data_IF_120555529776
#
_entry.id   IF_120555529776
#
_cell.length_a   1.000
_cell.length_b   1.000
_cell.length_c   1.000
_cell.angle_alpha   90.00
_cell.angle_beta   90.00
_cell.angle_gamma   90.00
#
_symmetry.space_group_name_H-M   'P 1'
#
loop_
_entity.id
_entity.type
_entity.pdbx_description
1 polymer ?
#
# COMPACT_ATOMS: atom_id res chain seq x y z
N UNK A 1 31.60 23.31 3.45
CA UNK A 1 30.75 22.87 4.49
C UNK A 1 30.61 21.23 3.39
N UNK A 2 30.82 20.08 4.64
CA UNK A 2 30.62 18.75 4.25
C UNK A 2 29.50 18.13 3.90
N UNK A 3 29.65 17.79 3.13
CA UNK A 3 28.16 17.27 2.66
C UNK A 3 28.13 15.41 2.52
N UNK A 4 26.70 15.47 2.81
CA UNK A 4 26.37 13.82 3.78
C UNK A 4 24.96 13.71 2.71
N UNK A 5 25.27 12.26 2.57
CA UNK A 5 23.91 11.23 1.92
C UNK A 5 23.28 10.64 3.03
N UNK A 6 22.02 10.25 3.13
CA UNK A 6 22.06 9.72 3.74
C UNK A 6 20.40 8.72 3.39
N UNK A 7 20.62 7.78 3.25
CA UNK A 7 19.44 6.72 2.26
C UNK A 7 18.74 6.19 3.46
N UNK A 8 17.49 5.86 3.31
CA UNK A 8 16.08 5.45 4.28
C UNK A 8 15.44 4.27 2.75
N UNK A 9 15.95 3.15 2.99
CA UNK A 9 15.27 2.01 2.56
C UNK A 9 14.15 0.94 3.39
N UNK A 10 13.42 1.73 2.24
CA UNK A 10 11.70 1.22 2.87
C UNK A 10 11.33 0.03 2.29
N UNK A 11 10.98 -0.92 3.19
CA UNK A 11 9.87 -2.69 2.98
C UNK A 11 8.85 -2.87 3.62
N UNK A 12 7.81 -2.32 3.18
CA UNK A 12 6.05 -2.75 4.16
C UNK A 12 5.87 -1.87 5.28
N UNK A 13 6.44 -0.54 4.70
CA UNK A 13 6.36 0.61 5.36
C UNK A 13 7.24 0.73 7.10
N UNK A 14 7.96 -0.10 6.84
CA UNK A 14 9.06 -0.01 7.87
C UNK A 14 10.25 0.97 6.96
N UNK A 15 11.13 0.97 8.04
CA UNK A 15 12.55 1.54 7.15
C UNK A 15 13.85 1.20 8.18
N UNK A 16 15.13 0.59 6.79
CA UNK A 16 16.17 -0.04 7.62
C UNK A 16 16.45 1.23 8.24
N UNK A 17 16.88 1.10 9.73
CA UNK A 17 18.24 1.75 10.58
C UNK A 17 19.23 1.10 10.40
N UNK A 18 20.68 1.57 10.57
CA UNK A 18 22.16 0.88 10.94
C UNK A 18 22.31 1.66 12.21
N UNK A 19 22.65 1.05 12.89
CA UNK A 19 23.78 1.20 14.24
C UNK A 19 25.23 1.72 13.72
N UNK A 20 25.77 2.51 13.94
CA UNK A 20 27.13 3.04 13.94
C UNK A 20 28.06 2.11 14.80
N UNK A 21 28.93 1.41 14.27
CA UNK A 21 29.75 0.50 15.16
C UNK A 21 30.83 1.28 15.81
N UNK A 22 32.14 0.85 16.72
CA UNK A 22 32.98 1.05 16.84
C UNK A 22 34.59 1.88 15.72
N UNK A 23 34.53 1.51 14.89
CA UNK A 23 35.01 1.61 13.87
C UNK A 23 34.90 2.78 12.89
N UNK A 24 33.87 3.47 13.25
CA UNK A 24 33.45 4.72 12.89
C UNK A 24 34.46 6.10 13.13
N UNK A 25 34.44 7.20 12.38
CA UNK A 25 35.01 7.74 13.14
C UNK A 25 34.55 9.25 13.46
N UNK A 26 32.61 9.44 13.47
CA UNK A 26 32.13 9.82 13.88
C UNK A 26 30.60 9.40 14.18
N UNK A 27 30.43 9.60 15.40
CA UNK A 27 28.84 9.05 16.12
C UNK A 27 29.11 7.75 16.31
N UNK A 28 29.71 7.14 16.80
CA UNK A 28 29.59 5.65 17.67
C UNK A 28 28.56 5.63 18.07
N UNK A 29 27.80 4.09 17.76
CA UNK A 29 26.93 3.65 18.62
C UNK A 29 25.58 4.18 18.30
N UNK A 30 25.69 5.50 17.67
CA UNK A 30 24.17 5.98 17.34
C UNK A 30 23.53 5.45 15.86
N UNK A 31 22.05 5.48 16.08
CA UNK A 31 21.28 4.81 15.22
C UNK A 31 21.69 5.90 13.69
N UNK A 32 21.05 5.40 12.51
CA UNK A 32 21.05 6.41 11.51
C UNK A 32 20.64 5.53 10.18
N UNK A 33 19.75 6.35 8.84
CA UNK A 33 20.27 5.77 7.95
C UNK A 33 20.97 5.49 6.96
N UNK A 34 21.21 4.78 5.90
CA UNK A 34 22.64 4.05 5.35
C UNK A 34 23.28 5.75 4.98
N UNK A 35 24.69 5.99 5.29
CA UNK A 35 24.92 7.43 5.09
C UNK A 35 26.80 7.21 4.80
N UNK A 36 27.31 8.00 3.93
CA UNK A 36 28.86 8.75 3.51
C UNK A 36 28.83 9.97 3.05
N UNK A 37 29.58 10.46 2.95
CA UNK A 37 29.98 11.54 2.36
C UNK A 37 30.09 11.34 0.67
N UNK A 38 29.33 12.65 0.43
CA UNK A 38 29.37 12.91 -0.78
C UNK A 38 31.23 13.22 -1.38
N UNK A 39 31.43 12.51 -3.07
CA UNK A 39 32.78 12.11 -3.18
C UNK A 39 32.49 13.51 -4.01
N UNK A 40 33.95 14.06 -4.12
CA UNK A 40 33.95 15.60 -5.12
C UNK A 40 34.04 15.04 -6.55
N UNK A 41 34.31 13.54 -6.93
CA UNK A 41 34.05 13.01 -8.19
C UNK A 41 33.29 12.53 -8.57
N UNK A 42 31.91 12.74 -7.63
CA UNK A 42 30.24 12.31 -7.99
C UNK A 42 29.74 13.19 -8.74
N UNK A 43 28.84 13.43 -10.02
CA UNK A 43 28.16 14.15 -10.50
C UNK A 43 27.03 14.04 -9.91
N UNK A 44 26.54 13.25 -9.28
CA UNK A 44 25.25 13.40 -8.95
C UNK A 44 25.43 12.70 -7.39
N UNK A 45 24.41 13.18 -6.31
CA UNK A 45 24.67 12.83 -4.94
C UNK A 45 23.64 11.07 -4.74
N UNK A 46 23.25 10.54 -5.84
CA UNK A 46 22.38 9.40 -5.35
C UNK A 46 23.44 8.44 -5.78
N UNK A 47 24.40 8.64 -6.40
CA UNK A 47 25.35 7.96 -6.68
C UNK A 47 26.51 7.11 -5.49
N UNK A 48 26.79 8.13 -4.99
CA UNK A 48 27.18 8.32 -3.54
C UNK A 48 25.49 7.61 -3.02
N UNK A 49 24.78 7.98 -2.28
CA UNK A 49 23.76 6.92 -1.49
C UNK A 49 23.95 5.79 -2.04
N UNK A 50 24.06 5.45 -3.03
CA UNK A 50 23.77 3.78 -3.56
C UNK A 50 24.89 3.14 -3.32
N UNK A 51 26.13 3.71 -3.84
CA UNK A 51 27.83 3.31 -3.24
C UNK A 51 27.71 2.58 -1.75
N UNK A 52 27.05 3.66 -0.92
CA UNK A 52 26.77 3.53 0.61
C UNK A 52 26.10 2.30 0.75
N UNK A 53 24.88 2.37 0.16
CA UNK A 53 24.03 1.10 0.70
C UNK A 53 24.43 0.06 0.17
N UNK A 54 25.49 -0.32 -1.22
CA UNK A 54 26.13 -1.70 -1.28
C UNK A 54 27.33 -1.88 -0.38
N UNK A 55 27.66 -0.77 -0.14
CA UNK A 55 28.98 -0.85 0.80
C UNK A 55 28.46 -1.43 2.36
N UNK A 56 27.97 -0.72 3.09
CA UNK A 56 27.39 -0.90 4.50
C UNK A 56 26.24 -2.39 4.88
N UNK A 57 25.28 -2.39 3.45
CA UNK A 57 24.20 -3.18 3.55
C UNK A 57 24.30 -4.52 2.58
N UNK A 58 25.30 -4.76 1.90
CA UNK A 58 25.52 -5.67 0.77
C UNK A 58 24.11 -5.66 -0.50
N UNK A 59 23.16 -4.33 -0.27
CA UNK A 59 22.07 -4.52 -1.44
C UNK A 59 22.19 -3.70 -2.79
N UNK A 60 22.10 -4.37 -3.48
CA UNK A 60 22.23 -4.05 -5.24
C UNK A 60 21.40 -2.81 -5.47
N UNK A 61 21.71 -2.20 -6.76
CA UNK A 61 21.11 -1.52 -7.55
C UNK A 61 19.91 -1.92 -8.11
N UNK A 62 19.88 -3.84 -8.23
CA UNK A 62 18.62 -4.16 -8.68
C UNK A 62 17.84 -4.18 -8.05
N UNK A 63 17.81 -4.20 -6.34
CA UNK A 63 16.91 -4.74 -5.74
C UNK A 63 15.96 -3.20 -4.96
N UNK A 64 16.48 -2.02 -5.67
CA UNK A 64 16.03 -0.52 -5.12
C UNK A 64 15.48 0.39 -6.36
N UNK A 65 14.73 0.91 -5.49
CA UNK A 65 13.76 2.17 -6.47
C UNK A 65 13.89 3.39 -5.80
N UNK A 66 14.59 4.50 -6.39
CA UNK A 66 14.40 5.77 -6.62
C UNK A 66 13.19 6.43 -5.90
N UNK A 67 12.44 6.37 -4.69
CA UNK A 67 11.28 6.84 -4.70
C UNK A 67 11.14 8.72 -4.64
N UNK A 68 12.49 9.20 -3.58
CA UNK A 68 12.36 10.76 -3.42
C UNK A 68 13.55 11.22 -3.38
N UNK A 69 14.19 12.54 -4.03
CA UNK A 69 15.24 13.28 -2.98
C UNK A 69 14.25 14.06 -2.93
N UNK A 70 15.41 14.49 -1.35
CA UNK A 70 14.32 15.05 -0.69
C UNK A 70 15.30 16.95 0.03
N UNK A 71 14.23 17.89 0.49
CA UNK A 71 14.89 18.83 0.04
C UNK A 71 16.35 18.65 1.90
N UNK A 72 17.68 19.38 1.20
CA UNK A 72 18.55 19.12 2.27
C UNK A 72 18.72 19.58 3.62
N UNK A 73 19.47 19.16 4.71
CA UNK A 73 18.70 19.18 6.18
C UNK A 73 20.66 20.03 6.48
N UNK A 74 20.22 20.69 7.27
CA UNK A 74 21.56 21.65 7.47
C UNK A 74 21.90 21.46 9.29
N UNK A 75 23.06 20.59 9.54
CA UNK A 75 23.69 20.49 11.14
C UNK A 75 24.56 20.88 11.42
N UNK A 76 24.47 21.65 12.41
CA UNK A 76 25.45 22.53 13.39
C UNK A 76 25.48 21.46 14.82
N UNK A 77 26.61 20.99 15.36
CA UNK A 77 26.52 20.47 16.14
C UNK A 77 28.16 20.72 17.03
N UNK A 78 28.89 19.35 18.01
CA UNK A 78 30.08 19.89 18.42
C UNK A 78 30.99 19.06 17.78
N UNK A 79 30.42 17.99 16.71
CA UNK A 79 31.12 17.68 15.41
C UNK A 79 31.46 18.46 14.47
N UNK A 80 30.93 19.66 14.08
CA UNK A 80 31.13 20.23 12.64
C UNK A 80 29.57 21.13 12.10
N UNK A 81 29.74 21.55 11.30
CA UNK A 81 28.63 21.81 10.07
C UNK A 81 28.97 21.01 8.82
N UNK A 82 27.20 20.51 8.72
CA UNK A 82 27.36 19.72 7.78
C UNK A 82 25.89 19.71 7.00
N UNK A 83 25.92 19.42 5.29
CA UNK A 83 24.80 19.36 4.96
C UNK A 83 24.21 17.94 4.41
N UNK A 84 23.30 17.65 4.96
CA UNK A 84 22.62 16.02 4.51
C UNK A 84 21.65 15.78 3.46
N UNK A 85 22.28 15.24 2.21
CA UNK A 85 21.00 14.73 1.25
C UNK A 85 20.59 13.53 1.49
N UNK A 86 18.88 13.72 2.05
CA UNK A 86 18.53 12.60 2.11
C UNK A 86 17.14 11.92 0.88
N UNK A 87 17.95 10.63 0.48
CA UNK A 87 17.18 9.55 0.12
C UNK A 87 16.04 8.88 0.26
N UNK A 88 15.16 8.57 -0.68
CA UNK A 88 14.15 7.15 -0.13
C UNK A 88 14.41 6.42 -1.43
N UNK A 89 14.65 5.00 -0.86
CA UNK A 89 14.27 3.70 -1.94
C UNK A 89 12.94 2.99 -1.50
N UNK A 90 12.53 2.32 -2.15
CA UNK A 90 11.95 1.35 -1.96
C UNK A 90 12.98 -0.11 -2.31
N UNK A 91 12.83 -0.86 -1.78
CA UNK A 91 13.76 -2.01 -1.46
C UNK A 91 13.24 -3.28 -1.50
N UNK A 92 13.28 -4.37 -2.58
CA UNK A 92 12.94 -5.32 -2.51
C UNK A 92 13.40 -6.55 -2.02
N UNK A 93 14.10 -6.65 -0.96
CA UNK A 93 14.79 -7.08 -0.17
C UNK A 93 15.04 -6.91 1.22
N UNK A 94 14.89 -7.47 2.58
CA UNK A 94 15.14 -7.28 3.29
C UNK A 94 16.42 -7.79 4.19
N UNK A 95 17.13 -9.12 3.53
CA UNK A 95 18.11 -9.00 3.86
C UNK A 95 19.56 -8.04 3.69
N UNK A 96 20.14 -8.17 4.74
CA UNK A 96 20.77 -7.14 4.80
C UNK A 96 22.45 -7.87 5.51
N UNK A 97 24.09 -7.39 4.68
CA UNK A 97 25.11 -8.29 4.81
C UNK A 97 25.67 -6.85 5.86
N UNK A 98 26.14 -6.75 6.58
CA UNK A 98 26.52 -5.79 7.43
C UNK A 98 28.04 -5.75 7.22
N UNK A 99 28.89 -4.85 6.92
CA UNK A 99 30.03 -4.51 6.95
C UNK A 99 30.79 -4.67 8.15
N UNK A 100 31.88 -4.08 8.75
CA UNK A 100 32.49 -3.85 10.03
C UNK A 100 32.38 -2.50 10.47
N UNK A 101 31.47 -1.41 9.66
CA UNK A 101 31.04 -0.06 9.91
C UNK A 101 30.07 -0.15 10.96
N UNK A 102 28.90 -1.43 10.80
CA UNK A 102 28.06 -1.58 11.45
C UNK A 102 27.79 -2.62 12.78
N UNK A 103 27.41 -2.00 13.77
CA UNK A 103 27.01 -3.04 15.07
C UNK A 103 25.57 -3.73 14.96
N UNK A 104 24.61 -2.78 14.21
CA UNK A 104 23.33 -3.87 14.31
C UNK A 104 22.74 -3.22 13.11
N UNK A 105 21.49 -4.04 12.23
CA UNK A 105 20.79 -3.42 11.76
C UNK A 105 18.89 -3.91 11.84
N UNK A 106 18.49 -3.34 11.71
CA UNK A 106 16.75 -2.86 12.02
C UNK A 106 16.01 -2.44 11.34
N UNK A 107 14.85 -3.31 10.80
CA UNK A 107 13.70 -2.52 10.01
C UNK A 107 12.82 -1.97 10.88
N UNK A 108 12.35 -1.22 11.10
CA UNK A 108 11.70 -0.61 11.95
C UNK A 108 10.52 0.42 11.38
N UNK A 109 9.29 0.87 12.07
CA UNK A 109 8.85 2.50 11.94
C UNK A 109 9.36 3.36 11.83
N UNK A 110 9.20 4.65 11.22
CA UNK A 110 9.65 5.52 10.99
C UNK A 110 10.14 6.41 12.76
N UNK A 111 8.53 6.28 12.96
CA UNK A 111 8.57 7.46 15.32
C UNK A 111 9.86 6.60 15.54
N UNK A 112 10.13 5.09 15.23
CA UNK A 112 11.10 4.64 16.19
C UNK A 112 12.40 5.49 16.30
N UNK A 113 12.62 6.41 15.40
CA UNK A 113 13.98 7.47 15.55
C UNK A 113 13.75 7.96 16.36
N UNK A 114 12.85 8.59 17.41
CA UNK A 114 12.00 9.60 17.99
C UNK A 114 12.38 8.77 19.25
N UNK A 115 12.45 7.64 19.07
CA UNK A 115 12.77 7.09 21.11
C UNK A 115 14.14 6.43 20.90
N UNK A 116 15.08 6.41 19.77
CA UNK A 116 16.45 6.05 19.89
C UNK A 116 17.81 6.85 20.10
N UNK A 117 18.53 6.80 20.36
CA UNK A 117 19.86 7.81 20.31
C UNK A 117 20.23 7.51 18.77
N UNK A 118 19.71 8.68 18.34
CA UNK A 118 20.32 9.00 16.31
C UNK A 118 21.21 10.14 16.58
N UNK A 119 21.84 9.74 15.04
CA UNK A 119 22.54 10.62 14.21
C UNK A 119 21.99 12.28 14.22
N UNK A 120 22.21 13.35 14.47
CA UNK A 120 21.48 14.57 14.48
C UNK A 120 20.60 15.01 13.53
N UNK A 121 19.16 15.48 13.45
CA UNK A 121 18.59 15.52 12.58
C UNK A 121 17.95 14.57 12.05
N UNK A 122 17.93 13.28 12.49
CA UNK A 122 17.32 12.01 11.36
C UNK A 122 16.47 12.16 11.13
N UNK A 123 15.72 12.68 12.23
CA UNK A 123 13.72 12.54 12.03
C UNK A 123 13.50 13.51 11.05
N UNK A 124 14.58 14.61 11.00
CA UNK A 124 14.25 15.94 9.99
C UNK A 124 14.38 15.32 8.64
N UNK A 125 15.36 14.53 8.63
CA UNK A 125 16.27 13.92 6.91
C UNK A 125 15.17 13.07 6.69
N UNK A 126 14.49 12.00 7.56
CA UNK A 126 13.08 10.93 6.85
C UNK A 126 11.94 11.74 6.49
N UNK A 127 11.65 13.13 7.62
CA UNK A 127 10.90 13.79 7.01
C UNK A 127 10.73 14.44 5.55
N UNK A 128 12.05 14.83 5.55
CA UNK A 128 12.39 15.26 4.00
C UNK A 128 11.84 14.67 3.06
N UNK A 129 12.33 13.39 3.18
CA UNK A 129 11.61 12.31 2.16
C UNK A 129 10.57 11.59 2.34
N UNK A 130 9.69 11.25 3.13
CA UNK A 130 8.53 10.16 3.89
C UNK A 130 7.57 11.07 3.36
N UNK A 131 6.37 10.49 3.26
CA UNK A 131 5.21 10.64 2.16
C UNK A 131 4.51 11.59 3.18
N UNK A 132 3.80 12.65 2.34
CA UNK A 132 2.66 14.11 2.56
C UNK A 132 1.36 13.35 2.08
N UNK A 133 0.59 14.45 2.52
CA UNK A 133 -0.64 14.05 1.63
C UNK A 133 -0.77 14.83 0.55
N UNK A 134 0.14 15.88 0.16
CA UNK A 134 0.46 16.25 -1.17
C UNK A 134 0.76 14.79 -2.54
N UNK A 135 2.02 14.12 -1.93
CA UNK A 135 3.05 13.10 -2.36
C UNK A 135 1.18 11.84 -2.61
N UNK A 136 0.53 11.71 -1.63
CA UNK A 136 -0.34 10.32 -2.15
C UNK A 136 -1.66 11.45 -2.73
N UNK A 137 -2.00 12.44 -2.88
CA UNK A 137 -2.61 13.01 -3.72
C UNK A 137 -1.86 13.13 -5.39
N UNK A 138 -0.96 13.08 -5.17
CA UNK A 138 -0.33 13.11 -6.58
C UNK A 138 0.46 11.77 -7.09
N UNK A 139 0.29 10.81 -6.34
CA UNK A 139 0.83 9.57 -6.82
C UNK A 139 -0.84 9.20 -7.96
N UNK A 140 0.05 9.30 -9.41
CA UNK A 140 -1.41 8.10 -10.62
C UNK A 140 -0.49 6.75 -10.53
N UNK A 141 0.68 6.20 -10.34
CA UNK A 141 1.91 5.30 -10.94
C UNK A 141 1.11 4.25 -9.80
N UNK A 142 0.58 3.92 -8.63
CA UNK A 142 0.53 3.42 -8.19
C UNK A 142 -0.84 3.13 -7.88
N UNK A 143 -1.09 1.57 -7.77
CA UNK A 143 -2.79 1.14 -7.07
C UNK A 143 -3.00 1.28 -5.51
N UNK A 144 -4.14 1.63 -5.41
CA UNK A 144 -5.23 1.96 -4.21
C UNK A 144 -4.32 1.01 -2.94
N UNK A 145 -4.33 -0.03 -3.20
CA UNK A 145 -3.37 -1.04 -1.77
C UNK A 145 -1.92 0.35 -1.27
N UNK A 146 -0.78 0.25 -2.35
CA UNK A 146 -0.13 1.13 -1.88
C UNK A 146 -0.21 1.94 -1.52
N UNK A 147 -1.31 2.91 -2.47
CA UNK A 147 -1.42 4.35 -1.94
C UNK A 147 -2.00 4.88 -0.32
N UNK A 148 -3.02 3.72 -0.50
CA UNK A 148 -3.37 3.73 0.90
C UNK A 148 -2.36 3.69 2.38
N UNK A 149 -1.56 2.49 1.72
CA UNK A 149 -0.83 2.28 2.88
C UNK A 149 0.29 3.49 2.94
N UNK A 150 0.61 4.36 1.99
CA UNK A 150 1.46 5.65 1.87
C UNK A 150 0.96 6.36 2.65
N UNK A 151 -0.95 6.81 2.61
CA UNK A 151 -1.59 7.58 3.34
C UNK A 151 -1.72 7.46 4.65
N UNK A 152 -1.30 5.77 5.63
CA UNK A 152 -1.29 5.80 6.17
C UNK A 152 0.13 5.65 7.40
N UNK A 153 1.46 6.20 6.65
CA UNK A 153 2.48 6.13 6.53
C UNK A 153 2.16 7.81 6.91
N UNK A 154 1.88 8.62 6.23
CA UNK A 154 1.97 9.98 6.26
C UNK A 154 0.99 10.44 7.65
N UNK A 155 0.37 9.89 7.94
CA UNK A 155 -0.75 9.93 9.36
C UNK A 155 0.31 9.44 10.02
N UNK A 156 0.70 8.39 9.85
CA UNK A 156 1.65 8.11 10.99
C UNK A 156 2.67 9.22 11.96
N UNK A 157 3.09 10.00 10.60
CA UNK A 157 4.45 10.34 10.17
C UNK A 157 3.51 12.01 11.26
N UNK A 158 2.64 12.34 10.81
CA UNK A 158 1.97 13.89 10.87
C UNK A 158 1.57 13.70 12.80
N UNK A 159 1.16 12.13 12.82
CA UNK A 159 0.71 12.12 14.54
C UNK A 159 2.14 12.41 14.92
N UNK A 160 3.07 11.64 14.72
CA UNK A 160 4.26 11.52 15.62
C UNK A 160 4.59 13.24 15.95
N UNK A 161 5.28 14.04 14.55
CA UNK A 161 5.55 15.42 14.52
C UNK A 161 4.75 16.13 15.49
N UNK A 162 3.35 16.44 15.58
CA UNK A 162 2.17 16.61 16.94
C UNK A 162 2.26 16.10 18.02
N UNK A 163 3.03 14.65 18.19
CA UNK A 163 3.24 14.32 19.77
C UNK A 163 4.36 15.19 20.14
N UNK A 164 5.61 15.01 19.01
CA UNK A 164 6.75 15.46 19.61
C UNK A 164 6.66 17.11 20.14
N UNK A 165 6.04 18.03 18.97
CA UNK A 165 5.60 19.43 19.55
C UNK A 165 4.23 19.74 20.33
N UNK A 166 3.98 18.25 21.13
CA UNK A 166 2.33 19.00 22.19
C UNK A 166 1.47 19.33 21.20
N UNK A 167 1.08 19.04 19.66
CA UNK A 167 0.26 19.97 19.01
C UNK A 167 -1.08 19.00 20.07
N UNK A 168 -2.26 19.47 19.67
CA UNK A 168 -3.57 19.02 19.89
C UNK A 168 -3.80 18.14 19.08
N UNK A 169 -5.31 16.98 18.71
CA UNK A 169 -5.53 15.98 18.42
C UNK A 169 -6.12 16.40 16.78
N UNK A 170 -6.63 18.13 16.83
CA UNK A 170 -6.90 18.74 15.59
C UNK A 170 -6.24 18.92 14.86
N UNK A 171 -4.35 18.85 14.82
CA UNK A 171 -3.84 18.85 13.99
C UNK A 171 -3.71 18.08 12.69
N UNK A 172 -3.97 16.84 13.96
CA UNK A 172 -3.33 15.14 13.17
C UNK A 172 -4.97 14.61 12.31
N UNK A 173 -6.07 15.56 12.93
CA UNK A 173 -7.52 15.24 12.39
C UNK A 173 -7.72 15.96 11.29
N UNK A 174 -7.12 17.10 10.66
CA UNK A 174 -6.56 17.94 9.74
C UNK A 174 -6.25 17.47 8.87
N UNK A 175 -4.93 16.73 9.11
CA UNK A 175 -3.61 15.75 7.66
C UNK A 175 -4.80 14.66 7.49
N UNK A 176 -5.60 14.07 8.78
CA UNK A 176 -6.13 12.84 8.53
C UNK A 176 -7.22 13.28 7.44
N UNK A 177 -7.60 14.20 7.60
CA UNK A 177 -8.97 14.85 6.68
C UNK A 177 -8.39 15.17 5.10
N UNK A 178 -7.32 15.75 4.93
CA UNK A 178 -6.55 16.16 3.92
C UNK A 178 -6.00 14.77 3.16
N UNK A 179 -5.72 13.60 3.99
CA UNK A 179 -5.22 12.34 3.40
C UNK A 179 -6.83 11.52 2.93
N UNK A 180 -7.44 11.45 4.06
CA UNK A 180 -8.76 10.60 3.51
C UNK A 180 -9.49 11.17 1.69
N UNK A 181 -9.12 12.76 1.77
CA UNK A 181 -9.74 13.31 0.48
C UNK A 181 -8.59 13.24 -0.69
N UNK A 182 -7.57 12.90 -0.39
CA UNK A 182 -6.50 12.96 -1.36
C UNK A 182 -6.42 12.63 -2.78
N UNK A 183 -7.46 11.27 -2.76
CA UNK A 183 -7.87 10.31 -3.73
C UNK A 183 -9.42 9.98 -3.76
N UNK A 184 -10.46 10.61 -4.21
CA UNK A 184 -11.68 10.10 -3.77
C UNK A 184 -12.45 9.06 -4.41
N UNK A 185 -11.46 8.53 -5.55
CA UNK A 185 -11.78 6.90 -6.48
C UNK A 185 -11.37 5.74 -5.55
N UNK A 186 -10.25 6.17 -4.26
CA UNK A 186 -9.51 4.95 -3.94
C UNK A 186 -10.07 4.91 -2.21
N UNK A 187 -11.49 4.16 -2.33
CA UNK A 187 -12.25 3.70 -1.12
C UNK A 187 -11.06 2.86 0.12
N UNK A 188 -9.77 1.99 -0.28
CA UNK A 188 -9.41 1.38 0.75
C UNK A 188 -8.72 2.88 1.45
N UNK A 189 -7.95 3.79 1.12
CA UNK A 189 -7.84 5.10 1.19
C UNK A 189 -8.30 5.54 2.47
N UNK A 190 -9.56 6.39 2.14
CA UNK A 190 -10.57 6.83 3.11
C UNK A 190 -10.69 5.56 4.11
N UNK A 191 -11.44 4.38 3.58
CA UNK A 191 -11.55 3.30 5.16
C UNK A 191 -10.66 3.57 5.90
N UNK A 192 -9.32 3.06 5.39
CA UNK A 192 -8.08 2.96 6.02
C UNK A 192 -8.09 4.36 7.50
N UNK A 193 -7.84 5.43 6.65
CA UNK A 193 -7.60 6.64 7.47
C UNK A 193 -8.89 6.70 8.40
N UNK A 194 -10.02 6.46 7.97
CA UNK A 194 -11.32 6.52 8.96
C UNK A 194 -11.18 5.86 9.95
N UNK A 195 -10.69 4.39 9.91
CA UNK A 195 -10.41 3.26 10.68
C UNK A 195 -9.66 4.14 11.74
N UNK A 196 -8.25 4.53 11.63
CA UNK A 196 -7.36 4.57 12.65
C UNK A 196 -7.97 5.95 13.29
N UNK A 197 -8.13 7.09 12.49
CA UNK A 197 -9.17 7.49 13.50
C UNK A 197 -10.50 7.78 14.42
N UNK A 198 -11.37 7.02 14.07
CA UNK A 198 -12.20 6.13 14.77
C UNK A 198 -11.91 5.43 15.53
N UNK A 199 -10.63 4.77 15.85
CA UNK A 199 -10.14 3.71 17.01
C UNK A 199 -9.40 4.67 17.79
N UNK A 200 -8.28 5.63 17.49
CA UNK A 200 -7.86 6.57 18.50
C UNK A 200 -8.82 7.57 19.06
N UNK A 201 -10.18 7.69 19.03
CA UNK A 201 -11.23 8.07 18.95
C UNK A 201 -11.54 7.58 20.18
N UNK A 202 -11.78 6.15 19.99
CA UNK A 202 -12.49 5.45 21.66
C UNK A 202 -11.07 4.91 22.12
N UNK A 203 -11.12 5.10 23.66
CA UNK A 203 -10.88 4.13 24.77
C UNK A 203 -11.05 2.77 23.97
N UNK A 204 -9.56 1.80 24.43
CA UNK A 204 -10.04 0.62 24.13
C UNK A 204 -10.48 0.39 26.48
N UNK A 205 -11.50 -0.49 25.99
CA UNK A 205 -12.12 -1.29 27.33
C UNK A 205 -10.57 -2.47 27.88
N UNK A 206 -9.99 -1.86 28.40
CA UNK A 206 -9.23 -2.46 29.03
C UNK A 206 -9.33 -4.03 29.37
N UNK A 207 -8.72 -4.64 29.41
CA UNK A 207 -8.01 -6.36 29.33
C UNK A 207 -8.53 -6.87 30.75
N UNK A 208 -9.57 -7.73 30.47
CA UNK A 208 -10.07 -8.44 31.77
C UNK A 208 -8.87 -9.08 32.98
N UNK A 209 -8.82 -8.71 33.47
CA UNK A 209 -7.90 -9.68 35.18
C UNK A 209 -9.24 -9.76 36.09
N UNK A 210 -10.08 -10.59 35.83
CA UNK A 210 -10.56 -11.45 37.21
C UNK A 210 -12.04 -11.45 36.91
N UNK A 211 -12.92 -11.31 38.12
CA UNK A 211 -14.62 -11.50 38.15
C UNK A 211 -15.11 -9.61 38.17
N UNK A 212 -14.22 -8.61 38.08
CA UNK A 212 -14.72 -7.14 38.16
C UNK A 212 -14.49 -6.43 36.96
N UNK A 213 -15.91 -6.49 36.59
CA UNK A 213 -15.93 -4.96 35.09
C UNK A 213 -16.34 -3.87 35.78
N UNK A 214 -15.42 -3.23 35.45
CA UNK A 214 -15.45 -1.66 35.68
C UNK A 214 -15.42 -1.38 34.98
N UNK A 215 -16.85 -0.40 34.63
CA UNK A 215 -17.24 0.25 33.37
C UNK A 215 -16.86 1.74 34.00
N UNK A 216 -15.42 1.67 33.82
CA UNK A 216 -15.03 3.34 33.89
C UNK A 216 -15.48 3.94 32.48
N UNK A 217 -15.52 5.31 32.25
CA UNK A 217 -16.00 6.31 31.48
C UNK A 217 -15.15 5.94 29.90
N UNK A 218 -16.04 5.97 28.86
CA UNK A 218 -15.73 5.83 27.35
C UNK A 218 -15.42 7.62 27.26
N UNK A 219 -14.40 7.62 27.71
CA UNK A 219 -13.32 9.05 27.31
C UNK A 219 -12.41 9.15 26.29
N UNK A 220 -12.84 9.73 25.49
CA UNK A 220 -11.60 9.51 24.04
C UNK A 220 -10.79 9.87 24.28
N UNK A 221 -9.58 8.50 23.52
CA UNK A 221 -8.13 9.29 23.61
C UNK A 221 -7.98 9.92 22.62
N UNK A 222 -8.32 11.24 22.56
CA UNK A 222 -8.17 12.02 21.23
C UNK A 222 -6.80 12.91 21.55
N UNK A 223 -5.73 12.08 21.29
CA UNK A 223 -4.55 12.40 20.99
C UNK A 223 -3.18 11.86 19.93
N UNK A 224 -2.12 12.86 19.66
CA UNK A 224 -1.85 12.41 18.22
C UNK A 224 -1.46 11.03 18.98
N UNK A 225 -0.02 10.98 20.17
CA UNK A 225 -0.03 9.37 20.05
C UNK A 225 -1.04 8.08 19.64
N UNK A 226 -2.02 8.50 20.05
CA UNK A 226 -3.16 7.51 20.22
C UNK A 226 -2.83 7.27 18.25
N UNK A 227 -3.14 8.13 17.95
CA UNK A 227 -3.01 8.22 16.53
C UNK A 227 -2.16 7.61 15.66
N UNK A 228 -0.88 8.19 16.21
CA UNK A 228 0.42 7.43 15.78
C UNK A 228 0.76 5.84 15.65
N UNK A 229 -0.12 5.32 17.11
CA UNK A 229 0.29 3.82 17.66
C UNK A 229 -0.85 2.80 16.48
N UNK A 230 -2.13 3.56 16.07
CA UNK A 230 -2.76 2.96 15.46
C UNK A 230 -2.69 2.75 14.16
N UNK A 231 -1.84 4.11 13.46
CA UNK A 231 -1.24 3.59 12.29
C UNK A 231 -0.49 3.01 12.33
N UNK A 232 0.44 3.12 12.76
CA UNK A 232 1.59 1.98 13.15
C UNK A 232 0.96 0.88 12.79
N UNK A 233 -0.02 0.03 13.60
CA UNK A 233 -0.27 -1.16 13.51
C UNK A 233 -1.16 -1.26 12.00
N UNK A 234 -2.16 -0.90 11.62
CA UNK A 234 -2.90 -0.13 10.42
C UNK A 234 -2.08 -0.17 9.25
N UNK A 235 -1.03 0.08 9.30
CA UNK A 235 0.32 0.17 8.22
C UNK A 235 0.52 -1.56 8.24
N UNK A 236 0.94 -2.48 9.14
CA UNK A 236 1.32 -3.53 9.29
C UNK A 236 0.43 -5.00 8.62
N UNK A 237 -1.22 -4.13 9.56
CA UNK A 237 -2.16 -5.01 9.11
C UNK A 237 -2.74 -4.72 7.46
N UNK A 238 -2.67 -3.32 7.40
CA UNK A 238 -2.85 -3.49 5.74
C UNK A 238 -2.33 -4.20 4.93
N UNK A 239 -0.79 -4.40 5.12
CA UNK A 239 0.12 -4.94 4.21
C UNK A 239 0.23 -6.32 4.48
N UNK A 240 -0.33 -6.96 5.59
CA UNK A 240 -0.74 -8.37 5.72
C UNK A 240 -2.04 -8.55 5.29
N UNK A 241 -2.99 -7.88 5.40
CA UNK A 241 -4.31 -8.21 4.56
C UNK A 241 -3.91 -8.73 2.97
N UNK A 242 -3.19 -7.93 2.15
CA UNK A 242 -3.06 -8.62 1.08
C UNK A 242 -2.37 -9.77 0.81
N UNK A 243 -1.01 -10.42 1.44
CA UNK A 243 -0.98 -11.48 1.45
C UNK A 243 -1.81 -12.64 2.10
N UNK A 244 -2.70 -11.98 3.22
CA UNK A 244 -3.79 -12.87 3.53
C UNK A 244 -5.00 -12.94 2.73
N UNK A 245 -5.36 -12.49 1.91
CA UNK A 245 -6.58 -12.38 0.80
C UNK A 245 -5.64 -13.26 -0.70
N UNK A 246 -4.13 -13.19 -0.52
CA UNK A 246 -3.81 -13.97 -1.61
C UNK A 246 -3.79 -15.54 -1.41
N UNK A 247 -3.65 -15.77 -0.46
CA UNK A 247 -3.25 -16.84 0.86
C UNK A 247 -4.98 -17.89 0.68
N UNK A 248 -5.78 -16.79 1.47
CA UNK A 248 -7.07 -17.65 0.88
C UNK A 248 -7.65 -17.75 -0.58
N UNK A 249 -7.47 -16.65 -1.14
CA UNK A 249 -7.69 -17.21 -2.88
C UNK A 249 -6.87 -18.07 -3.31
N UNK A 250 -5.74 -18.51 -2.78
CA UNK A 250 -5.27 -19.92 -3.49
C UNK A 250 -5.68 -21.39 -2.62
N UNK A 251 -6.75 -20.47 -1.10
CA UNK A 251 -6.65 -22.20 -1.03
C UNK A 251 -8.18 -22.50 -1.78
N UNK A 252 -9.37 -21.39 -2.05
CA UNK A 252 -10.26 -21.37 -2.67
C UNK A 252 -10.27 -21.93 -3.95
N UNK A 253 -8.82 -21.56 -4.75
CA UNK A 253 -8.81 -21.66 -6.14
C UNK A 253 -8.06 -23.69 -5.90
N UNK A 254 -7.35 -24.20 -5.13
CA UNK A 254 -6.93 -25.51 -4.12
C UNK A 254 -8.57 -26.04 -4.31
N UNK A 255 -9.62 -25.83 -3.51
CA UNK A 255 -10.72 -26.57 -3.23
C UNK A 255 -11.79 -26.92 -5.00
N UNK A 256 -11.17 -25.63 -5.94
CA UNK A 256 -11.46 -25.66 -7.26
C UNK A 256 -10.99 -26.90 -7.83
N UNK A 257 -9.64 -26.90 -7.91
CA UNK A 257 -8.82 -27.86 -8.67
C UNK A 257 -8.64 -29.33 -8.34
N UNK A 258 -9.41 -29.86 -7.61
CA UNK A 258 -9.69 -31.26 -7.39
C UNK A 258 -10.23 -32.09 -8.74
N UNK A 259 -9.61 -31.59 -10.09
CA UNK A 259 -10.30 -32.18 -11.18
C UNK A 259 -9.79 -33.90 -11.24
N UNK A 260 -10.89 -34.33 -12.19
CA UNK A 260 -10.60 -35.83 -11.98
C UNK A 260 -8.95 -36.19 -12.84
N UNK A 261 -8.38 -35.30 -13.45
CA UNK A 261 -7.15 -35.92 -14.03
C UNK A 261 -5.45 -35.13 -13.11
N UNK A 262 -5.77 -34.71 -12.20
CA UNK A 262 -4.93 -34.23 -11.08
C UNK A 262 -4.08 -33.37 -11.38
N UNK A 263 -4.04 -32.47 -12.17
CA UNK A 263 -3.63 -31.47 -13.02
C UNK A 263 -3.74 -30.04 -12.22
N UNK A 264 -2.64 -29.13 -12.13
CA UNK A 264 -3.31 -28.07 -11.79
C UNK A 264 -4.20 -26.61 -12.45
N UNK A 265 -5.09 -26.10 -12.27
CA UNK A 265 -5.76 -25.28 -12.63
C UNK A 265 -5.09 -24.35 -13.65
N UNK A 266 -5.60 -24.13 -14.90
CA UNK A 266 -5.22 -22.61 -16.04
C UNK A 266 -6.27 -21.48 -15.33
N UNK A 267 -5.48 -20.45 -15.40
CA UNK A 267 -5.90 -19.46 -14.83
C UNK A 267 -5.65 -17.94 -15.87
N UNK A 268 -6.90 -17.44 -16.08
CA UNK A 268 -6.78 -16.15 -16.54
C UNK A 268 -6.81 -14.78 -15.45
N UNK A 269 -6.28 -13.82 -15.91
CA UNK A 269 -6.55 -12.49 -15.02
C UNK A 269 -6.48 -11.55 -16.47
N UNK A 270 -6.76 -10.66 -15.47
CA UNK A 270 -6.95 -8.83 -16.44
C UNK A 270 -6.52 -7.85 -15.12
N UNK A 271 -5.56 -7.08 -16.04
CA UNK A 271 -4.41 -5.62 -15.36
C UNK A 271 -3.50 -6.52 -14.34
N UNK A 272 -2.82 -4.99 -13.46
CA UNK A 272 -2.09 -5.59 -12.74
C UNK A 272 -2.87 -5.13 -11.20
N UNK A 273 -2.17 -6.45 -10.38
CA UNK A 273 -2.99 -6.71 -8.65
C UNK A 273 -2.00 -7.65 -7.78
N UNK A 274 -1.39 -6.78 -7.17
CA UNK A 274 -0.62 -7.26 -6.20
C UNK A 274 -0.90 -8.31 -5.56
N UNK A 275 -1.99 -8.29 -4.72
CA UNK A 275 -3.04 -9.73 -4.57
C UNK A 275 -2.65 -11.08 -5.56
N UNK A 276 -3.40 -10.55 -6.70
CA UNK A 276 -3.14 -11.61 -7.53
C UNK A 276 -1.65 -12.02 -8.28
N UNK A 277 -0.99 -11.17 -8.09
CA UNK A 277 0.08 -11.57 -8.91
C UNK A 277 1.29 -12.79 -7.98
N UNK A 278 0.25 -12.29 -6.82
CA UNK A 278 1.29 -13.31 -5.09
C UNK A 278 0.60 -15.01 -5.70
N UNK A 279 -0.71 -14.62 -6.03
CA UNK A 279 -1.56 -16.05 -6.24
C UNK A 279 -0.80 -16.42 -7.60
N UNK A 280 -0.41 -16.25 -8.04
CA UNK A 280 -0.28 -16.27 -9.62
C UNK A 280 1.21 -16.65 -9.93
N UNK A 281 1.96 -15.99 -8.73
CA UNK A 281 3.52 -16.46 -8.34
C UNK A 281 3.72 -17.90 -8.19
N UNK A 282 2.81 -18.72 -7.42
CA UNK A 282 2.80 -19.61 -6.66
C UNK A 282 1.77 -20.46 -7.39
N UNK A 283 1.42 -20.34 -8.44
CA UNK A 283 0.48 -21.05 -9.15
C UNK A 283 1.17 -21.98 -10.39
N UNK A 284 1.20 -23.40 -10.73
CA UNK A 284 1.49 -24.26 -11.44
C UNK A 284 1.46 -24.40 -12.58
N UNK A 285 0.11 -24.22 -12.91
CA UNK A 285 -0.91 -24.24 -14.16
C UNK A 285 -0.72 -23.09 -15.18
N UNK A 286 -1.10 -23.31 -16.14
CA UNK A 286 -1.06 -22.41 -17.56
C UNK A 286 -1.64 -21.04 -16.61
N UNK A 287 -0.94 -19.67 -17.53
CA UNK A 287 -1.59 -18.64 -17.24
C UNK A 287 -1.76 -18.05 -17.76
N UNK A 288 -3.11 -17.24 -18.42
CA UNK A 288 -3.22 -15.97 -19.38
C UNK A 288 -3.22 -14.48 -18.62
N UNK A 289 -3.10 -13.73 -19.53
CA UNK A 289 -2.85 -12.46 -19.00
C UNK A 289 -3.49 -11.32 -20.37
N UNK A 290 -4.85 -11.46 -19.75
CA UNK A 290 -5.07 -10.03 -21.03
C UNK A 290 -4.02 -8.83 -20.73
N UNK A 291 -3.58 -7.92 -21.99
CA UNK A 291 -3.04 -7.09 -22.05
C UNK A 291 -3.42 -5.47 -21.24
N UNK A 292 -4.78 -5.66 -21.35
CA UNK A 292 -5.51 -4.53 -20.25
C UNK A 292 -5.18 -3.41 -20.81
N UNK A 293 -5.94 -3.13 -22.23
CA UNK A 293 -6.05 -1.50 -22.50
C UNK A 293 -6.71 -0.92 -22.11
N UNK A 294 -6.52 0.47 -21.73
CA UNK A 294 -5.62 1.65 -21.74
C UNK A 294 -4.61 1.29 -21.10
N UNK A 295 -3.90 1.39 -21.41
CA UNK A 295 -1.96 1.42 -20.44
C UNK A 295 -1.33 0.03 -20.05
N UNK A 296 -1.97 -1.14 -20.79
CA UNK A 296 -1.55 -2.21 -21.12
C UNK A 296 -0.35 -2.53 -19.81
N UNK A 297 -0.88 -2.79 -18.94
CA UNK A 297 -0.56 -3.11 -17.45
C UNK A 297 -0.46 -4.37 -17.26
N UNK A 298 -0.91 -5.63 -18.32
CA UNK A 298 -1.17 -6.85 -18.01
C UNK A 298 0.47 -7.35 -18.95
N UNK A 299 0.97 -6.77 -19.79
CA UNK A 299 2.15 -7.25 -20.22
C UNK A 299 3.41 -6.93 -19.17
N UNK A 300 3.46 -6.44 -18.37
CA UNK A 300 4.37 -6.62 -17.30
C UNK A 300 4.23 -7.32 -16.47
N UNK A 301 2.67 -7.45 -15.93
CA UNK A 301 2.47 -9.16 -15.52
C UNK A 301 2.69 -10.05 -15.94
N UNK A 302 2.58 -10.15 -17.36
CA UNK A 302 2.60 -11.91 -18.03
C UNK A 302 4.62 -11.63 -18.42
N UNK A 303 4.96 -10.77 -18.34
CA UNK A 303 6.33 -10.56 -18.18
C UNK A 303 7.25 -11.07 -17.08
N UNK A 304 6.74 -10.20 -15.75
CA UNK A 304 7.22 -10.71 -14.55
C UNK A 304 6.80 -12.22 -14.33
N UNK A 305 5.56 -12.92 -14.43
CA UNK A 305 6.04 -14.18 -14.50
C UNK A 305 6.27 -14.88 -15.29
N UNK A 306 6.10 -14.64 -16.45
CA UNK A 306 7.69 -15.48 -17.24
C UNK A 306 9.45 -15.53 -17.34
N UNK A 307 9.28 -14.26 -16.27
CA UNK A 307 11.12 -14.04 -16.45
C UNK A 307 11.12 -15.01 -15.12
N UNK A 308 10.44 -15.73 -14.03
CA UNK A 308 10.70 -16.59 -13.18
C UNK A 308 12.13 -16.34 -12.00
N UNK A 309 11.88 -16.51 -10.86
CA UNK A 309 12.92 -16.77 -9.76
C UNK A 309 13.77 -17.78 -10.91
N UNK A 310 15.34 -17.88 -10.04
CA UNK A 310 16.45 -18.48 -10.82
C UNK A 310 16.57 -19.77 -10.85
N UNK A 311 15.25 -20.30 -10.57
CA UNK A 311 14.28 -22.07 -10.41
C UNK A 311 13.98 -22.22 -11.96
N UNK A 312 14.40 -22.97 -12.33
CA UNK A 312 13.53 -23.61 -13.41
C UNK A 312 12.09 -23.99 -13.51
N UNK A 313 11.12 -22.78 -14.45
CA UNK A 313 10.22 -23.08 -14.45
C UNK A 313 9.43 -24.52 -14.28
N UNK A 314 8.99 -25.11 -14.03
CA UNK A 314 8.16 -26.47 -13.97
C UNK A 314 7.74 -26.26 -15.86
N UNK A 315 7.95 -27.47 -16.53
CA UNK A 315 7.76 -27.90 -18.10
C UNK A 315 6.24 -27.36 -18.27
N UNK A 316 5.39 -27.08 -17.47
CA UNK A 316 3.94 -27.12 -17.38
C UNK A 316 3.61 -25.60 -17.20
N UNK A 317 3.75 -24.85 -16.86
CA UNK A 317 3.90 -23.30 -16.59
C UNK A 317 3.84 -22.24 -17.62
N UNK A 318 2.80 -22.76 -18.78
CA UNK A 318 2.86 -21.35 -19.50
C UNK A 318 2.31 -20.55 -19.48
N UNK A 319 3.07 -19.28 -19.54
CA UNK A 319 2.27 -17.80 -20.15
C UNK A 319 1.97 -17.45 -21.14
N UNK A 320 0.66 -17.17 -21.36
CA UNK A 320 0.03 -16.40 -22.37
C UNK A 320 -0.76 -15.01 -22.42
N UNK A 321 0.27 -14.67 -23.04
CA UNK A 321 -0.27 -12.67 -23.04
C UNK A 321 -1.31 -12.89 -24.31
N UNK A 322 -2.60 -12.20 -24.02
CA UNK A 322 -3.57 -11.93 -25.23
C UNK A 322 -4.25 -10.52 -25.12
N UNK A 323 -4.55 -10.18 -26.68
CA UNK A 323 -5.49 -9.34 -26.09
C UNK A 323 -6.68 -9.16 -25.86
N UNK A 324 -7.33 -7.80 -24.83
CA UNK A 324 -8.45 -8.10 -24.46
C UNK A 324 -9.86 -8.39 -24.69
N UNK A 325 -9.54 -8.19 -26.42
CA UNK A 325 -10.88 -8.93 -27.34
C UNK A 325 -10.92 -10.36 -27.55
N UNK A 326 -9.78 -11.04 -26.85
CA UNK A 326 -9.43 -12.64 -26.89
C UNK A 326 -10.34 -12.97 -25.86
N UNK A 327 -10.41 -12.58 -24.91
CA UNK A 327 -10.57 -13.34 -23.60
C UNK A 327 -11.98 -14.28 -24.06
N UNK A 328 -13.29 -13.56 -24.48
CA UNK A 328 -14.45 -14.26 -24.41
C UNK A 328 -14.03 -15.45 -25.68
N UNK A 329 -12.92 -15.42 -26.09
CA UNK A 329 -12.88 -16.81 -27.08
C UNK A 329 -11.94 -17.55 -26.54
N UNK A 330 -11.15 -16.99 -25.57
CA UNK A 330 -10.84 -18.11 -24.72
C UNK A 330 -11.32 -18.88 -23.76
N UNK A 331 -12.46 -18.28 -22.93
CA UNK A 331 -13.05 -19.11 -22.39
C UNK A 331 -14.26 -20.27 -23.39
N UNK A 332 -14.55 -19.39 -24.31
CA UNK A 332 -15.14 -20.42 -24.78
C UNK A 332 -14.34 -21.60 -25.58
N UNK A 333 -12.93 -21.67 -25.86
CA UNK A 333 -12.32 -22.62 -26.13
C UNK A 333 -12.38 -23.30 -24.86
N UNK A 334 -13.15 -23.40 -23.83
CA UNK A 334 -12.76 -23.95 -22.61
C UNK A 334 -11.27 -24.45 -21.96
N UNK A 335 -9.99 -23.43 -21.99
CA UNK A 335 -8.93 -23.17 -21.65
C UNK A 335 -8.40 -22.57 -20.26
N UNK A 336 -9.75 -21.95 -19.70
CA UNK A 336 -9.78 -21.50 -18.16
C UNK A 336 -10.20 -22.47 -17.43
N UNK A 337 -9.48 -22.83 -16.49
CA UNK A 337 -10.40 -22.95 -15.57
C UNK A 337 -11.01 -22.23 -13.63
N UNK A 338 -10.17 -20.88 -14.03
CA UNK A 338 -10.93 -19.98 -12.67
C UNK A 338 -9.94 -18.70 -13.39
N UNK A 339 -11.16 -17.49 -13.05
CA UNK A 339 -10.28 -16.05 -13.87
C UNK A 339 -10.56 -15.33 -12.44
N UNK A 340 -8.94 -14.93 -12.03
CA UNK A 340 -8.45 -14.21 -10.88
C UNK A 340 -8.32 -12.58 -11.32
N UNK A 341 -9.02 -11.29 -10.77
CA UNK A 341 -8.79 -9.94 -10.97
C UNK A 341 -8.86 -9.09 -9.71
N UNK A 342 -8.16 -8.19 -9.56
CA UNK A 342 -8.36 -7.31 -8.34
C UNK A 342 -9.81 -6.87 -8.53
N UNK A 343 -9.71 -5.92 -6.50
CA UNK A 343 -10.44 -4.50 -6.95
C UNK A 343 -10.11 -3.83 -6.33
N UNK A 344 -10.97 -2.91 -7.18
CA UNK A 344 -10.42 -1.11 -6.66
C UNK A 344 -11.85 -0.81 -5.76
N UNK A 345 -12.90 -1.07 -5.41
CA UNK A 345 -13.65 -1.03 -5.20
C UNK A 345 -14.98 -2.12 -4.90
N UNK A 346 -15.47 -2.64 -3.73
CA UNK A 346 -16.76 -3.44 -3.51
C UNK A 346 -17.76 -2.83 -2.89
N UNK A 347 -18.65 -3.11 -4.12
CA UNK A 347 -19.85 -2.28 -3.80
C UNK A 347 -20.81 -3.05 -3.15
N UNK A 348 -21.95 -2.49 -1.74
CA UNK A 348 -22.32 -2.68 -1.20
C UNK A 348 -23.78 -4.13 -1.33
N UNK A 349 -23.89 -3.76 -3.01
CA UNK A 349 -24.58 -5.22 -3.60
C UNK A 349 -23.89 -6.92 -3.40
N UNK A 350 -22.39 -6.57 -3.56
CA UNK A 350 -21.49 -7.44 -4.38
C UNK A 350 -20.88 -6.95 -5.05
N UNK A 351 -21.30 -5.98 -5.74
CA UNK A 351 -20.82 -5.57 -7.40
C UNK A 351 -18.86 -5.08 -6.95
N UNK A 352 -18.03 -5.44 -8.17
CA UNK A 352 -16.97 -4.88 -8.16
C UNK A 352 -16.60 -4.72 -9.09
N UNK A 353 -16.13 -3.26 -8.50
CA UNK A 353 -15.15 -1.96 -9.76
C UNK A 353 -13.88 -2.68 -9.61
N UNK A 354 -13.24 -2.83 -10.97
CA UNK A 354 -11.39 -3.06 -11.49
C UNK A 354 -11.57 -2.70 -12.84
N UNK A 355 -10.28 -2.98 -13.39
CA UNK A 355 -9.92 -1.94 -14.68
C UNK A 355 -10.70 -2.76 -15.67
N UNK A 356 -11.53 -1.14 -16.47
CA UNK A 356 -11.79 -2.03 -17.93
C UNK A 356 -11.77 -3.24 -18.52
N UNK A 357 -12.66 -3.42 -18.35
CA UNK A 357 -12.71 -5.15 -19.53
C UNK A 357 -12.78 -6.12 -18.34
N UNK A 358 -12.66 -6.13 -16.69
CA UNK A 358 -13.45 -7.25 -16.15
C UNK A 358 -14.68 -7.27 -16.04
N UNK A 359 -15.55 -6.43 -16.33
CA UNK A 359 -17.38 -6.86 -16.61
C UNK A 359 -17.34 -7.27 -17.75
N UNK A 360 -16.55 -7.65 -19.04
CA UNK A 360 -16.57 -8.37 -19.80
C UNK A 360 -16.19 -9.72 -19.71
N UNK A 361 -15.26 -9.77 -18.89
CA UNK A 361 -14.45 -10.87 -18.59
C UNK A 361 -15.59 -11.95 -17.77
N UNK A 362 -15.82 -11.32 -16.62
CA UNK A 362 -16.56 -11.87 -15.81
C UNK A 362 -18.49 -12.23 -16.16
N UNK A 363 -18.44 -11.62 -17.55
CA UNK A 363 -19.64 -11.67 -18.45
C UNK A 363 -19.81 -12.96 -19.17
N UNK A 364 -18.82 -12.81 -19.64
CA UNK A 364 -18.08 -14.47 -20.60
C UNK A 364 -17.69 -15.12 -19.93
N UNK A 365 -17.15 -15.26 -18.76
CA UNK A 365 -17.38 -16.25 -17.91
C UNK A 365 -18.11 -17.03 -16.89
N UNK A 366 -18.92 -16.15 -16.61
CA UNK A 366 -20.44 -16.54 -16.15
C UNK A 366 -21.13 -17.39 -17.39
N UNK A 367 -20.97 -16.95 -18.28
CA UNK A 367 -21.96 -17.65 -19.76
C UNK A 367 -21.42 -19.14 -19.94
N UNK A 368 -19.73 -19.20 -19.90
CA UNK A 368 -19.14 -20.54 -19.65
C UNK A 368 -19.22 -21.72 -18.58
N UNK A 369 -19.29 -21.00 -18.18
CA UNK A 369 -19.48 -21.96 -16.26
C UNK A 369 -18.11 -21.97 -15.88
N UNK A 370 -17.36 -20.92 -16.01
CA UNK A 370 -16.18 -20.51 -15.44
C UNK A 370 -15.95 -19.46 -14.24
N UNK A 371 -15.65 -19.52 -13.04
CA UNK A 371 -15.42 -18.54 -12.09
C UNK A 371 -15.13 -17.61 -11.84
N UNK A 372 -14.99 -16.55 -11.50
CA UNK A 372 -13.86 -15.74 -11.17
C UNK A 372 -13.95 -15.23 -10.20
N UNK A 373 -13.08 -14.81 -9.65
CA UNK A 373 -12.61 -14.43 -8.12
C UNK A 373 -12.02 -13.03 -7.66
N UNK A 374 -12.46 -12.18 -7.10
CA UNK A 374 -11.71 -10.56 -6.87
C UNK A 374 -11.13 -11.08 -5.62
N UNK A 375 -9.61 -11.51 -6.11
CA UNK A 375 -8.81 -11.22 -4.51
C UNK A 375 -8.86 -9.94 -3.80
N UNK A 376 -8.90 -9.04 -2.74
CA UNK A 376 -8.53 -7.67 -2.30
C UNK A 376 -8.75 -7.55 -0.62
N UNK A 377 -8.27 -6.97 -0.28
CA UNK A 377 -8.62 -6.20 1.02
C UNK A 377 -9.57 -5.97 1.29
N UNK A 378 -10.28 -6.48 2.43
CA UNK A 378 -11.69 -6.02 2.90
C UNK A 378 -12.05 -4.38 2.97
N UNK A 379 -10.93 -3.53 3.34
CA UNK A 379 -10.98 -2.25 3.05
C UNK A 379 -11.25 -1.40 2.20
N UNK A 380 -11.03 -2.46 0.72
CA UNK A 380 -11.94 -1.58 -0.40
C UNK A 380 -13.51 -1.99 -0.48
N UNK A 381 -13.99 -2.72 0.53
CA UNK A 381 -15.74 -2.36 0.76
C UNK A 381 -16.04 -1.06 0.83
N UNK A 382 -16.72 -0.74 -0.22
CA UNK A 382 -17.68 0.48 -0.13
C UNK A 382 -18.56 1.43 0.72
N UNK A 383 -17.94 2.21 1.25
CA UNK A 383 -18.78 2.63 2.86
C UNK A 383 -20.42 2.78 2.10
N UNK A 384 -21.28 2.14 2.66
CA UNK A 384 -22.53 2.35 2.39
C UNK A 384 -23.02 3.27 2.14
N UNK A 385 -23.75 3.87 0.41
CA UNK A 385 -24.50 5.74 0.15
C UNK A 385 -23.18 6.21 -0.18
N UNK A 386 -21.41 6.47 0.01
CA UNK A 386 -20.63 6.57 -0.80
C UNK A 386 -20.97 6.34 -2.30
N UNK A 387 -20.53 7.82 -2.58
CA UNK A 387 -20.35 7.58 -4.23
C UNK A 387 -18.73 6.98 -4.77
N UNK A 388 -19.39 6.66 -5.73
CA UNK A 388 -17.92 5.82 -6.39
C UNK A 388 -17.69 6.78 -8.10
N UNK A 389 -16.55 7.39 -7.57
CA UNK A 389 -16.13 8.48 -8.81
C UNK A 389 -15.40 7.46 -9.84
N UNK A 390 -15.82 6.79 -11.17
CA UNK A 390 -14.59 6.21 -12.02
C UNK A 390 -13.69 7.41 -12.57
N UNK A 391 -12.44 6.92 -12.61
CA UNK A 391 -11.71 7.92 -13.56
C UNK A 391 -12.05 7.65 -14.65
N UNK A 392 -11.45 8.71 -15.87
CA UNK A 392 -11.38 8.44 -17.41
C UNK A 392 -9.65 8.48 -17.90
N UNK A 393 -9.72 7.82 -18.54
CA UNK A 393 -8.71 7.40 -19.69
C UNK A 393 -7.97 8.17 -20.41
N UNK A 394 -6.58 8.86 -20.87
CA UNK A 394 -6.65 9.62 -21.99
C UNK A 394 -6.81 8.64 -23.57
N UNK A 395 -7.74 8.99 -24.12
CA UNK A 395 -7.93 8.24 -25.73
C UNK A 395 -8.31 9.24 -26.29
N UNK A 396 -7.48 8.93 -27.48
CA UNK A 396 -7.50 10.32 -28.48
C UNK A 396 -8.92 9.66 -30.02
N UNK A 397 -9.62 10.85 -29.99
CA UNK A 397 -10.23 10.29 -31.10
C UNK A 397 -9.92 11.64 -32.22
N UNK A 398 -10.42 11.64 -33.46
CA UNK A 398 -10.81 12.93 -34.57
C UNK A 398 -11.30 13.95 -33.82
N UNK A 399 -11.29 14.92 -33.98
CA UNK A 399 -11.66 16.21 -34.33
C UNK A 399 -13.39 16.04 -34.63
N UNK A 400 -14.35 16.61 -33.54
CA UNK A 400 -15.62 16.39 -33.61
C UNK A 400 -16.55 14.90 -32.66
N UNK A 401 -15.33 14.12 -32.99
CA UNK A 401 -15.54 12.52 -32.04
C UNK A 401 -15.43 12.53 -30.86
N UNK A 402 -16.83 13.11 -29.80
CA UNK A 402 -16.66 12.31 -28.49
C UNK A 402 -16.36 10.81 -28.28
N UNK A 403 -15.69 10.99 -27.28
CA UNK A 403 -14.72 9.45 -26.55
C UNK A 403 -15.77 8.94 -25.47
N UNK A 404 -15.44 7.44 -24.75
CA UNK A 404 -15.90 7.08 -24.09
C UNK A 404 -14.91 6.21 -23.75
N UNK A 405 -13.78 6.37 -22.58
CA UNK A 405 -13.05 5.20 -21.81
C UNK A 405 -12.96 5.35 -21.01
N UNK A 406 -13.87 4.84 -20.14
CA UNK A 406 -13.39 4.60 -18.61
C UNK A 406 -12.14 3.49 -18.14
N UNK A 407 -11.48 4.07 -16.97
CA UNK A 407 -10.54 3.42 -16.32
C UNK A 407 -11.09 2.08 -15.95
N UNK A 408 -11.78 2.12 -15.36
CA UNK A 408 -12.81 0.73 -14.03
C UNK A 408 -14.18 0.58 -15.07
N UNK A 409 -14.82 -0.61 -14.61
CA UNK A 409 -16.20 -0.99 -14.98
C UNK A 409 -16.39 -1.84 -13.75
N UNK A 410 -18.02 -2.03 -13.66
CA UNK A 410 -18.37 -2.79 -12.57
C UNK A 410 -19.03 -3.89 -13.21
N UNK A 411 -18.03 -5.02 -12.92
CA UNK A 411 -18.89 -6.80 -12.66
C UNK A 411 -19.85 -6.57 -11.24
N UNK A 412 -20.67 -7.45 -12.57
CA UNK A 412 -22.20 -7.65 -11.44
C UNK A 412 -21.81 -8.96 -10.29
N UNK A 413 -22.35 -8.45 -9.53
CA UNK A 413 -22.10 -9.46 -8.02
C UNK A 413 -22.38 -10.97 -8.23
N UNK A 414 -23.29 -11.58 -9.42
CA UNK A 414 -23.42 -13.07 -9.74
C UNK A 414 -22.82 -13.45 -10.45
N UNK A 415 -21.64 -12.75 -11.15
CA UNK A 415 -20.44 -13.25 -11.94
C UNK A 415 -19.25 -13.60 -11.32
N UNK A 416 -18.97 -12.77 -9.71
CA UNK A 416 -17.76 -12.29 -9.23
C UNK A 416 -18.20 -12.85 -7.74
N UNK A 417 -17.18 -14.03 -7.18
CA UNK A 417 -16.83 -14.14 -5.96
C UNK A 417 -15.54 -13.10 -5.31
N UNK A 418 -16.14 -12.43 -4.50
CA UNK A 418 -15.13 -11.67 -3.40
C UNK A 418 -14.31 -12.62 -2.65
N UNK A 419 -13.03 -12.16 -2.36
CA UNK A 419 -12.31 -13.11 -2.03
C UNK A 419 -11.34 -12.11 -0.94
N UNK A 420 -11.54 -12.10 0.28
CA UNK A 420 -10.70 -11.26 1.21
C UNK A 420 -9.84 -12.02 2.36
N UNK A 421 -8.94 -11.57 2.69
CA UNK A 421 -7.67 -12.06 4.48
C UNK A 421 -9.44 -12.66 4.99
N UNK A 422 -10.41 -12.17 4.95
CA UNK A 422 -11.30 -13.13 6.10
C UNK A 422 -11.98 -14.22 5.38
N UNK A 423 -11.63 -14.44 4.05
CA UNK A 423 -11.89 -15.86 3.16
C UNK A 423 -13.00 -15.48 1.99
N UNK A 424 -13.74 -16.01 1.79
CA UNK A 424 -14.82 -15.41 0.33
C UNK A 424 -15.71 -15.14 1.45
N UNK A 425 -16.28 -14.04 0.73
CA UNK A 425 -17.45 -13.05 1.11
C UNK A 425 -18.58 -13.28 0.49
N UNK A 426 -20.02 -13.64 1.58
CA UNK A 426 -21.50 -13.70 1.18
C UNK A 426 -21.77 -12.22 0.90
N UNK A 427 -22.61 -11.45 0.26
CA UNK A 427 -24.08 -10.85 0.41
C UNK A 427 -23.87 -9.73 1.53
N UNK A 428 -24.31 -10.58 2.55
CA UNK A 428 -24.66 -10.08 4.23
C UNK A 428 -23.05 -9.40 4.71
N UNK A 429 -22.02 -10.25 4.59
CA UNK A 429 -21.01 -9.49 5.23
C UNK A 429 -20.82 -8.89 4.45
N UNK A 430 -20.35 -8.35 2.89
CA UNK A 430 -20.26 -7.45 2.77
C UNK A 430 -21.31 -6.13 2.82
N UNK A 431 -22.71 -6.17 2.79
CA UNK A 431 -23.32 -4.67 3.23
C UNK A 431 -23.13 -4.48 5.19
N UNK A 432 -23.04 -5.87 5.67
CA UNK A 432 -22.16 -5.30 7.19
C UNK A 432 -20.69 -4.54 7.10
N UNK A 433 -19.78 -5.07 6.50
CA UNK A 433 -18.56 -4.52 6.23
C UNK A 433 -18.88 -2.68 5.51
N UNK A 434 -19.98 -2.91 4.97
CA UNK A 434 -19.82 -1.82 4.12
C UNK A 434 -20.89 -0.46 5.21
N UNK A 435 -21.88 -0.93 5.88
CA UNK A 435 -22.34 -0.13 7.59
C UNK A 435 -21.30 0.09 8.16
N UNK A 436 -20.20 -0.91 8.50
CA UNK A 436 -18.81 -0.34 9.41
C UNK A 436 -18.50 0.87 8.71
N UNK A 437 -17.77 0.58 7.90
CA UNK A 437 -17.34 1.74 7.19
C UNK A 437 -17.72 2.90 6.68
N UNK A 438 -19.03 2.62 6.83
CA UNK A 438 -19.90 4.36 6.99
C UNK A 438 -19.96 5.09 8.76
N UNK A 439 -19.86 3.62 9.36
CA UNK A 439 -19.86 4.19 10.91
C UNK A 439 -18.16 4.46 11.20
N UNK A 440 -17.25 4.57 10.38
CA UNK A 440 -16.02 4.67 10.79
C UNK A 440 -15.96 6.35 10.76
N UNK A 441 -16.39 6.81 9.54
CA UNK A 441 -16.57 8.55 8.96
C UNK A 441 -16.90 8.84 10.51
N UNK A 442 -17.32 8.64 11.36
CA UNK A 442 -17.86 9.75 12.71
C UNK A 442 -17.30 10.45 13.08
N UNK A 443 -15.78 9.98 13.45
CA UNK A 443 -15.14 10.69 13.92
C UNK A 443 -14.73 12.46 13.61
N UNK A 444 -15.04 12.23 12.24
CA UNK A 444 -15.21 13.88 11.83
C UNK A 444 -16.21 14.56 12.05
N UNK A 445 -17.24 13.94 12.64
CA UNK A 445 -18.94 14.84 12.94
C UNK A 445 -18.99 15.90 14.02
N UNK A 446 -18.31 15.46 14.84
CA UNK A 446 -17.88 16.64 16.28
C UNK A 446 -17.47 17.66 15.72
N UNK A 447 -16.11 18.33 14.58
CA UNK A 447 -16.02 19.34 14.72
C UNK A 447 -17.12 20.37 13.49
N UNK A 448 -18.04 19.78 13.39
CA UNK A 448 -18.76 21.17 12.72
C UNK A 448 -19.65 21.66 13.79
N UNK A 449 -20.02 20.85 14.83
CA UNK A 449 -20.44 21.64 15.85
C UNK A 449 -20.04 22.56 16.86
N UNK A 450 -18.52 23.15 16.77
CA UNK A 450 -18.00 24.10 17.26
C UNK A 450 -17.64 25.19 16.26
N UNK A 451 -17.93 25.20 14.88
CA UNK A 451 -17.87 26.26 14.12
C UNK A 451 -19.32 27.02 14.12
N UNK A 452 -19.54 27.33 15.05
CA UNK A 452 -20.88 28.25 14.98
C UNK A 452 -21.03 29.42 14.24
N UNK A 453 -22.36 29.66 13.10
CA UNK A 453 -22.37 30.71 13.02
C UNK A 453 -21.95 31.90 13.78
N UNK A 454 -21.01 31.97 13.62
CA UNK A 454 -20.96 33.85 14.38
C UNK A 454 -21.41 35.14 12.83
N UNK A 455 -22.83 34.26 12.53
CA UNK A 455 -23.57 35.03 11.41
C UNK A 455 -24.21 36.68 12.66
N UNK A 456 -23.04 37.39 12.72
CA UNK A 456 -23.41 38.66 13.45
C UNK A 456 -24.62 39.84 12.83
N UNK A 457 -25.21 39.69 13.03
CA UNK A 457 -26.38 40.27 13.29
C UNK A 457 -26.21 41.85 14.48
N UNK A 458 -25.11 42.91 14.07
CA UNK A 458 -25.86 44.13 14.41
C UNK A 458 -25.67 45.04 12.81
#
# INVERSE_FOLDING_TARGET
MAHVVTAFLRDRGEVLLVRRGDAVGTYSGRWGGVSGYVEDETDDPVDDALREIREETGIGKTDLTLVRRGDTVAVHDAEGAFTVHPFLFDCDTRAVEPNEELAATEWVQPPAMLERETVPRLWDAYRAVGPTAETVAADRTHGSASVSVRALEALRDEAADATLAGHPWESVADAARALRDARPGMTALATRVNRVMSEADRREASTRTGNTVTREGNEADRTPAAVRDRAVAAVADAVAADDLAARETAAVLADHGDGDDGGSPALLTLSRSGTVAEVLSDADGPVFVAESEPGGEGREVAASLAAGDDEPATDDRAVTLLPDSAVASLLADGRVDAALVGADAVFPDGGVANKVGTRGLALAAAREGVPVYAATARDKVVPAGAAFHPEEAPFEAAEGVETYAPLFDRAPADCVTVVTEDGPLDPETVRAMAEEHRALAAWDRDGDADRGDDDGKE
#
